data_IF_754285985927
#
_entry.id   IF_754285985927
#
_cell.length_a   1.000
_cell.length_b   1.000
_cell.length_c   1.000
_cell.angle_alpha   90.00
_cell.angle_beta   90.00
_cell.angle_gamma   90.00
#
_symmetry.space_group_name_H-M   'P 1'
#
loop_
_entity.id
_entity.type
_entity.pdbx_description
1 polymer ?
#
# COMPACT_ATOMS: atom_id res chain seq x y z
N UNK A 1 -31.49 -29.37 45.91
CA UNK A 1 -30.87 -28.21 44.44
C UNK A 1 -30.89 -28.60 43.05
N UNK A 2 -32.27 -28.63 42.42
CA UNK A 2 -32.46 -28.88 41.23
C UNK A 2 -31.57 -28.19 40.42
N UNK A 3 -30.42 -28.78 39.24
CA UNK A 3 -29.83 -28.57 38.22
C UNK A 3 -31.41 -28.18 37.35
N UNK A 4 -31.27 -26.45 36.62
CA UNK A 4 -32.53 -26.57 35.46
C UNK A 4 -31.78 -27.61 34.47
N UNK A 5 -33.07 -27.91 33.40
CA UNK A 5 -32.72 -28.81 32.69
C UNK A 5 -32.11 -28.43 31.62
N UNK A 6 -31.00 -28.79 30.54
CA UNK A 6 -30.59 -27.91 29.42
C UNK A 6 -31.48 -27.67 28.47
N UNK A 7 -32.79 -27.98 28.10
CA UNK A 7 -33.47 -26.86 27.84
C UNK A 7 -33.93 -25.63 27.66
N UNK A 8 -34.03 -25.05 28.90
CA UNK A 8 -33.95 -24.04 29.55
C UNK A 8 -33.36 -23.07 29.47
N UNK A 9 -32.02 -23.68 29.47
CA UNK A 9 -30.47 -22.49 29.09
C UNK A 9 -30.32 -22.22 27.70
N UNK A 10 -30.80 -23.15 26.89
CA UNK A 10 -30.88 -22.74 25.53
C UNK A 10 -32.00 -22.01 25.34
N UNK A 11 -33.12 -21.76 25.57
CA UNK A 11 -34.06 -20.61 25.26
C UNK A 11 -33.94 -19.66 26.14
N UNK A 12 -33.09 -19.65 26.94
CA UNK A 12 -32.78 -18.31 27.98
C UNK A 12 -31.73 -17.41 26.88
N UNK A 13 -30.83 -18.62 25.97
CA UNK A 13 -29.42 -17.96 25.54
C UNK A 13 -30.38 -17.34 24.07
N UNK A 14 -30.89 -17.78 23.16
CA UNK A 14 -31.77 -17.93 22.27
C UNK A 14 -32.53 -16.08 22.93
N UNK A 15 -33.21 -16.00 24.29
CA UNK A 15 -33.62 -15.01 24.40
C UNK A 15 -32.86 -13.40 24.78
N UNK A 16 -31.18 -14.18 24.81
CA UNK A 16 -30.59 -13.18 25.61
C UNK A 16 -29.97 -12.49 23.99
N UNK A 17 -29.55 -13.25 22.83
CA UNK A 17 -29.44 -13.07 21.44
C UNK A 17 -30.76 -12.21 20.79
N UNK A 18 -31.99 -11.95 21.55
CA UNK A 18 -33.04 -10.92 20.90
C UNK A 18 -33.10 -10.13 21.75
N UNK A 19 -32.18 -9.77 23.07
CA UNK A 19 -32.10 -8.54 23.15
C UNK A 19 -31.40 -7.37 22.76
N UNK A 20 -32.03 -6.18 22.66
CA UNK A 20 -30.71 -4.83 22.00
C UNK A 20 -29.75 -5.07 22.61
N UNK A 21 -28.53 -5.57 21.97
CA UNK A 21 -26.95 -4.86 22.35
C UNK A 21 -26.96 -4.55 21.85
N UNK A 22 -26.13 -3.27 23.02
CA UNK A 22 -25.02 -2.17 22.66
C UNK A 22 -24.10 -2.41 22.16
N UNK A 23 -23.61 -2.08 20.70
CA UNK A 23 -22.34 -2.01 20.79
C UNK A 23 -21.33 -0.76 21.80
N UNK A 24 -20.22 -2.21 22.28
CA UNK A 24 -19.37 -1.02 23.78
C UNK A 24 -18.14 -1.18 22.83
N UNK A 25 -17.68 0.04 22.95
CA UNK A 25 -16.26 0.70 22.65
C UNK A 25 -15.29 0.62 23.69
N UNK A 26 -14.13 0.47 23.12
CA UNK A 26 -13.25 0.52 24.96
C UNK A 26 -12.72 2.28 25.00
N UNK A 27 -12.93 3.12 25.93
CA UNK A 27 -11.86 4.07 26.11
C UNK A 27 -11.21 4.03 27.33
N UNK A 28 -9.67 4.03 27.11
CA UNK A 28 -8.75 3.44 28.27
C UNK A 28 -9.47 2.23 28.81
N UNK A 29 -9.48 2.32 30.10
CA UNK A 29 -9.99 1.20 30.71
C UNK A 29 -11.53 1.04 30.75
N UNK A 30 -12.17 1.86 30.40
CA UNK A 30 -13.72 1.39 30.40
C UNK A 30 -14.17 1.03 29.28
N UNK A 31 -15.71 0.28 29.12
CA UNK A 31 -16.10 0.06 28.14
C UNK A 31 -17.47 0.88 27.75
N UNK A 32 -17.77 2.32 27.15
CA UNK A 32 -18.96 2.38 26.66
C UNK A 32 -19.87 2.07 25.89
N UNK A 33 -20.87 1.51 25.78
CA UNK A 33 -21.94 1.50 25.30
C UNK A 33 -22.64 2.55 24.49
N UNK A 34 -22.69 2.77 22.92
CA UNK A 34 -23.07 3.04 22.34
C UNK A 34 -24.54 2.95 21.33
N UNK A 35 -24.78 3.42 21.53
CA UNK A 35 -26.44 3.27 20.85
C UNK A 35 -26.03 3.39 19.06
N UNK A 36 -27.41 3.01 18.39
CA UNK A 36 -27.54 3.24 16.48
C UNK A 36 -27.70 4.54 16.57
N UNK A 37 -28.37 5.49 17.02
CA UNK A 37 -28.39 6.93 17.49
C UNK A 37 -26.76 7.79 17.21
N UNK A 38 -26.34 7.18 18.17
CA UNK A 38 -25.39 8.03 18.55
C UNK A 38 -23.91 8.04 17.59
N UNK A 39 -23.62 6.06 16.82
CA UNK A 39 -23.01 6.19 16.13
C UNK A 39 -23.53 7.09 14.85
N UNK A 40 -24.46 6.90 14.45
CA UNK A 40 -25.26 8.07 13.15
C UNK A 40 -24.50 9.43 13.46
N UNK A 41 -24.60 9.96 15.05
CA UNK A 41 -24.19 11.16 15.15
C UNK A 41 -23.10 11.51 15.18
N UNK A 42 -21.96 10.55 15.25
CA UNK A 42 -20.69 10.83 15.16
C UNK A 42 -20.39 10.66 14.17
N UNK A 43 -20.77 9.77 13.10
CA UNK A 43 -20.27 9.72 11.65
C UNK A 43 -20.82 11.24 11.03
N UNK A 44 -19.69 12.33 10.67
CA UNK A 44 -19.92 13.35 10.04
C UNK A 44 -20.06 13.14 8.61
N UNK A 45 -21.32 13.65 8.24
CA UNK A 45 -21.96 13.65 6.62
C UNK A 45 -20.57 14.06 5.43
N UNK A 46 -19.96 13.59 5.19
CA UNK A 46 -18.88 14.22 3.79
C UNK A 46 -19.18 14.16 2.90
N UNK A 47 -19.55 15.11 1.86
CA UNK A 47 -19.67 14.97 0.41
C UNK A 47 -18.59 14.76 -0.50
N UNK A 48 -19.10 13.79 -1.27
CA UNK A 48 -17.83 13.19 -2.48
C UNK A 48 -17.53 14.45 -3.03
N UNK A 49 -15.93 14.83 -2.40
CA UNK A 49 -14.93 15.75 -2.93
C UNK A 49 -13.50 15.47 -3.19
N UNK A 50 -12.72 16.03 -3.87
CA UNK A 50 -11.19 16.32 -4.39
C UNK A 50 -10.75 17.96 -4.36
N UNK A 51 -10.53 18.23 -3.36
CA UNK A 51 -9.83 19.30 -3.16
C UNK A 51 -8.76 19.84 -2.89
N UNK A 52 -8.21 20.54 -3.45
CA UNK A 52 -6.91 20.88 -2.81
C UNK A 52 -6.23 21.74 -2.01
N UNK A 53 -5.59 21.44 -0.82
CA UNK A 53 -5.09 21.80 0.16
C UNK A 53 -4.49 22.92 0.25
N UNK A 54 -3.09 22.35 -0.48
CA UNK A 54 -2.34 23.49 -0.50
C UNK A 54 -1.18 22.21 -1.86
N UNK A 55 0.18 23.50 -1.85
CA UNK A 55 1.01 23.09 -2.46
C UNK A 55 2.34 22.94 -1.43
N UNK A 56 3.16 22.13 -2.25
CA UNK A 56 4.97 21.92 -1.29
C UNK A 56 5.99 20.71 -2.18
N UNK A 57 7.05 21.36 -1.90
CA UNK A 57 8.17 20.51 -2.55
C UNK A 57 8.05 19.30 -2.51
N UNK A 58 8.30 18.29 -3.48
CA UNK A 58 8.60 17.04 -3.11
C UNK A 58 9.29 16.57 -2.23
N UNK A 59 10.35 17.54 -1.74
CA UNK A 59 11.34 16.40 -0.72
C UNK A 59 10.61 16.78 0.30
N UNK A 60 9.25 17.49 1.20
CA UNK A 60 8.77 17.38 2.12
C UNK A 60 7.85 16.72 2.41
N UNK A 61 7.49 15.78 1.61
CA UNK A 61 7.01 14.67 1.55
C UNK A 61 7.88 12.88 1.38
N UNK A 62 8.26 13.09 2.26
CA UNK A 62 9.17 11.33 2.21
C UNK A 62 8.65 10.16 1.95
N UNK A 63 8.73 9.54 0.93
CA UNK A 63 8.34 8.19 0.49
C UNK A 63 7.89 7.19 1.87
N UNK A 64 8.06 7.56 3.12
CA UNK A 64 7.49 6.46 3.98
C UNK A 64 6.50 6.76 4.94
N UNK A 65 5.88 7.60 4.08
CA UNK A 65 4.42 8.06 4.65
C UNK A 65 3.52 8.17 3.79
N UNK A 66 3.56 7.48 2.48
CA UNK A 66 3.00 7.17 1.68
C UNK A 66 2.36 5.62 2.14
N UNK A 67 0.91 5.64 1.92
CA UNK A 67 -0.33 4.66 2.30
C UNK A 67 -0.66 4.20 1.55
N UNK A 68 -1.49 3.65 1.55
CA UNK A 68 -2.32 2.57 0.81
C UNK A 68 -1.92 1.34 -0.50
N UNK A 69 -2.74 0.91 -0.67
CA UNK A 69 -2.44 -0.71 -1.46
C UNK A 69 -2.03 -0.23 -2.93
N UNK A 70 -2.70 1.28 -3.04
CA UNK A 70 -2.75 1.54 -5.20
C UNK A 70 -2.96 3.08 -5.16
N UNK A 71 -2.39 3.01 -6.55
CA UNK A 71 -1.92 4.35 -6.60
C UNK A 71 -3.42 4.66 -7.70
N UNK A 72 -3.96 5.95 -7.77
CA UNK A 72 -4.31 6.43 -8.61
C UNK A 72 -4.27 7.60 -9.77
N UNK A 73 -4.43 7.53 -11.13
CA UNK A 73 -4.20 8.11 -12.33
C UNK A 73 -5.40 8.86 -12.05
N UNK A 74 -5.04 10.50 -11.97
CA UNK A 74 -6.13 11.04 -12.31
C UNK A 74 -6.24 11.82 -13.64
N UNK A 75 -7.09 11.34 -14.74
CA UNK A 75 -7.18 12.10 -15.78
C UNK A 75 -8.58 12.94 -16.23
N UNK A 76 -8.05 13.85 -17.14
CA UNK A 76 -9.62 14.78 -17.25
C UNK A 76 -10.29 14.08 -17.81
N UNK A 77 -12.13 14.41 -17.69
CA UNK A 77 -12.65 13.71 -18.06
C UNK A 77 -12.78 14.38 -19.53
N UNK A 78 -12.55 13.61 -20.81
CA UNK A 78 -13.44 13.71 -21.73
C UNK A 78 -14.88 13.95 -21.99
N UNK A 79 -15.31 15.52 -22.20
CA UNK A 79 -16.68 15.37 -22.31
C UNK A 79 -17.40 15.27 -23.77
N UNK A 80 -17.87 14.09 -23.34
CA UNK A 80 -18.93 13.77 -24.82
C UNK A 80 -19.43 15.17 -25.44
N UNK A 81 -19.27 15.63 -25.97
CA UNK A 81 -20.66 17.12 -26.32
C UNK A 81 -21.68 16.57 -26.39
N UNK A 82 -21.96 17.68 -25.37
CA UNK A 82 -23.70 17.73 -25.34
C UNK A 82 -23.59 19.57 -24.59
N UNK A 83 -24.21 20.50 -24.72
CA UNK A 83 -24.52 21.86 -24.68
C UNK A 83 -23.76 22.50 -24.23
N UNK A 84 -22.89 23.53 -25.51
CA UNK A 84 -23.23 24.78 -25.27
C UNK A 84 -23.58 25.71 -24.20
N UNK A 85 -22.67 25.92 -23.40
CA UNK A 85 -22.13 27.18 -22.44
C UNK A 85 -21.19 26.85 -22.17
N UNK A 86 -19.70 27.57 -22.11
CA UNK A 86 -19.52 28.30 -21.57
C UNK A 86 -18.02 28.82 -22.45
N UNK A 87 -18.24 29.85 -22.88
CA UNK A 87 -17.54 30.29 -24.79
C UNK A 87 -15.95 30.83 -24.49
N UNK A 88 -15.60 30.34 -22.89
CA UNK A 88 -14.01 30.83 -21.96
C UNK A 88 -13.54 29.99 -20.88
N UNK A 89 -14.08 28.50 -21.20
CA UNK A 89 -13.45 28.13 -20.41
C UNK A 89 -12.11 27.38 -21.20
N UNK A 90 -11.18 26.89 -20.25
CA UNK A 90 -10.11 26.04 -21.00
C UNK A 90 -10.72 24.76 -20.52
N UNK A 91 -10.58 24.07 -21.86
CA UNK A 91 -10.81 22.16 -21.75
C UNK A 91 -10.23 21.96 -20.26
N UNK A 92 -11.36 21.36 -19.63
CA UNK A 92 -10.30 20.53 -18.46
C UNK A 92 -9.32 19.74 -18.56
N UNK A 93 -9.18 19.23 -19.45
CA UNK A 93 -7.58 18.45 -19.89
C UNK A 93 -6.65 19.42 -19.82
N UNK A 94 -6.80 20.77 -20.93
CA UNK A 94 -5.53 21.81 -20.75
C UNK A 94 -5.22 22.40 -19.35
N UNK A 95 -6.42 22.39 -18.71
CA UNK A 95 -6.71 22.60 -17.02
C UNK A 95 -5.58 22.07 -16.55
N UNK A 96 -5.43 20.64 -16.44
CA UNK A 96 -4.80 19.66 -15.90
C UNK A 96 -3.50 19.87 -16.64
N UNK A 97 -3.08 19.32 -17.64
CA UNK A 97 -2.05 19.21 -17.96
C UNK A 97 -1.32 20.80 -18.05
N UNK A 98 -1.99 21.74 -18.22
CA UNK A 98 -0.93 22.78 -17.06
C UNK A 98 -0.96 23.11 -15.75
N UNK A 99 -1.73 22.56 -14.75
CA UNK A 99 -1.32 21.97 -13.63
C UNK A 99 -0.15 21.29 -13.40
N UNK A 100 0.02 20.03 -14.15
CA UNK A 100 1.31 18.91 -13.98
C UNK A 100 1.95 19.39 -14.56
N UNK A 101 2.06 19.93 -15.82
CA UNK A 101 3.66 20.78 -15.81
C UNK A 101 4.20 21.88 -15.17
N UNK A 102 3.49 22.32 -14.74
CA UNK A 102 3.87 23.82 -13.58
C UNK A 102 4.30 23.09 -12.32
N UNK A 103 3.57 21.90 -11.28
CA UNK A 103 3.87 21.18 -10.60
C UNK A 103 5.84 20.37 -11.17
N UNK A 104 5.38 19.92 -12.24
CA UNK A 104 6.74 19.45 -12.49
C UNK A 104 7.53 20.41 -12.08
N UNK A 105 7.83 22.26 -13.42
CA UNK A 105 8.83 22.32 -13.67
C UNK A 105 9.13 23.04 -12.54
N UNK A 106 8.53 23.18 -11.37
CA UNK A 106 8.24 23.80 -9.74
C UNK A 106 9.28 22.55 -9.02
N UNK A 107 9.03 21.33 -9.51
CA UNK A 107 9.80 20.18 -8.66
C UNK A 107 8.72 20.17 -7.11
N UNK A 108 7.75 20.37 -7.11
CA UNK A 108 6.34 20.55 -6.27
C UNK A 108 5.69 19.40 -6.71
N UNK A 109 4.48 19.25 -5.64
CA UNK A 109 3.68 18.24 -5.19
C UNK A 109 2.55 19.18 -4.46
N UNK A 110 0.94 18.81 -5.06
CA UNK A 110 -0.13 19.15 -4.36
C UNK A 110 -0.90 18.10 -3.60
N UNK A 111 -1.05 19.19 -2.10
CA UNK A 111 -1.95 18.17 -0.93
C UNK A 111 -3.29 18.17 -1.36
N UNK A 112 -4.08 16.80 -1.41
CA UNK A 112 -5.57 16.79 -1.61
C UNK A 112 -5.96 16.20 -0.61
N UNK A 113 -7.65 16.58 -0.37
CA UNK A 113 -8.12 16.26 0.11
C UNK A 113 -9.43 14.93 -0.54
N UNK A 114 -9.26 13.82 -0.43
CA UNK A 114 -10.09 13.44 -0.99
C UNK A 114 -11.07 12.69 -0.27
N UNK A 115 -12.56 12.42 -0.59
CA UNK A 115 -13.86 11.42 0.27
C UNK A 115 -14.10 10.89 -1.31
N UNK A 116 -14.09 9.64 -1.69
CA UNK A 116 -15.31 8.39 -2.31
C UNK A 116 -16.38 8.61 -2.54
N UNK A 117 -16.95 8.82 -1.62
CA UNK A 117 -18.85 9.13 -1.31
C UNK A 117 -19.30 9.06 0.18
N UNK A 118 -19.92 9.54 0.11
CA UNK A 118 -20.71 10.17 1.52
C UNK A 118 -20.44 9.08 2.60
N UNK A 119 -20.02 7.81 2.14
CA UNK A 119 -19.92 6.69 3.48
C UNK A 119 -18.77 6.88 3.46
N UNK A 120 -17.83 6.82 2.61
CA UNK A 120 -16.58 7.09 2.90
C UNK A 120 -15.56 7.64 4.26
N UNK A 121 -14.35 6.93 4.95
CA UNK A 121 -13.65 8.32 5.23
C UNK A 121 -12.99 9.35 4.51
N UNK A 122 -12.65 10.06 4.72
CA UNK A 122 -11.83 11.00 4.60
C UNK A 122 -10.29 10.70 4.28
N UNK A 123 -9.59 10.88 3.43
CA UNK A 123 -7.96 10.37 3.06
C UNK A 123 -7.84 11.82 2.68
N UNK A 124 -6.19 12.11 2.95
CA UNK A 124 -5.49 12.98 2.64
C UNK A 124 -4.64 12.37 1.87
N UNK A 125 -4.11 12.71 0.44
CA UNK A 125 -2.88 12.39 -0.31
C UNK A 125 -2.59 13.24 -0.99
N UNK A 126 -1.34 13.03 -1.70
CA UNK A 126 -0.07 13.85 -2.94
C UNK A 126 -0.82 13.96 -3.93
N UNK A 127 -0.26 14.70 -4.70
CA UNK A 127 -0.57 14.65 -6.36
C UNK A 127 0.79 14.76 -6.92
N UNK A 128 1.53 13.84 -7.37
CA UNK A 128 2.56 14.06 -8.24
C UNK A 128 2.28 14.12 -9.35
N UNK A 129 3.15 15.17 -10.11
CA UNK A 129 3.11 15.30 -11.67
C UNK A 129 4.10 14.09 -12.45
N UNK A 130 3.60 13.37 -13.35
CA UNK A 130 4.65 12.22 -13.65
C UNK A 130 4.42 12.56 -15.14
N UNK A 131 5.48 12.91 -15.95
CA UNK A 131 5.90 12.63 -17.70
C UNK A 131 6.36 11.23 -17.70
N UNK A 132 5.14 10.72 -18.91
CA UNK A 132 5.81 9.51 -19.72
C UNK A 132 5.34 10.17 -21.52
N UNK A 133 6.79 9.91 -21.72
CA UNK A 133 7.04 10.60 -23.07
C UNK A 133 6.27 11.88 -23.44
N UNK A 134 5.40 11.75 -24.15
CA UNK A 134 4.44 12.17 -24.43
C UNK A 134 3.07 12.87 -23.91
N UNK A 135 2.76 12.01 -22.62
CA UNK A 135 1.32 12.32 -21.41
C UNK A 135 2.06 12.55 -20.53
N UNK A 136 1.43 13.45 -19.74
CA UNK A 136 1.56 13.99 -18.50
C UNK A 136 0.34 13.77 -17.78
N UNK A 137 0.55 13.07 -16.64
CA UNK A 137 -0.57 12.53 -15.77
C UNK A 137 0.04 12.71 -14.42
N UNK A 138 -1.48 12.93 -13.26
CA UNK A 138 -1.33 13.29 -12.21
C UNK A 138 -1.02 12.03 -11.40
N UNK A 139 -0.33 11.45 -10.70
CA UNK A 139 -0.54 10.27 -9.77
C UNK A 139 -1.13 10.86 -8.15
N UNK A 140 -2.05 10.23 -7.61
CA UNK A 140 -2.58 9.97 -6.51
C UNK A 140 -2.10 8.89 -5.71
N UNK A 141 -1.66 9.31 -4.15
CA UNK A 141 -0.96 8.55 -3.22
C UNK A 141 -1.76 8.70 -2.20
N UNK A 142 -2.07 7.98 -1.23
CA UNK A 142 -2.71 8.22 0.04
C UNK A 142 -1.53 8.64 0.83
N UNK A 143 -1.86 9.13 1.69
CA UNK A 143 -0.78 9.88 2.76
C UNK A 143 -1.10 9.26 4.45
N UNK A 144 -0.20 8.60 5.58
CA UNK A 144 -0.27 8.52 6.41
C UNK A 144 -1.15 9.77 7.33
N UNK A 145 -2.29 9.61 8.00
CA UNK A 145 -2.63 10.90 9.23
C UNK A 145 -1.36 10.32 10.23
N UNK A 146 -1.42 11.58 11.15
CA UNK A 146 -0.70 11.63 12.58
C UNK A 146 -1.04 10.16 13.57
N UNK A 147 -2.02 10.01 13.59
CA UNK A 147 -2.07 7.93 13.81
C UNK A 147 -1.43 7.72 13.70
N UNK A 148 -1.62 7.40 12.30
CA UNK A 148 -0.78 5.96 11.46
C UNK A 148 0.92 5.85 11.35
N UNK A 149 1.45 7.04 11.74
CA UNK A 149 2.86 7.29 11.87
C UNK A 149 3.49 6.89 13.34
N UNK A 150 4.07 6.00 13.33
CA UNK A 150 5.20 5.49 14.47
C UNK A 150 6.17 5.98 14.30
N UNK A 151 6.93 6.53 15.74
CA UNK A 151 8.34 6.83 15.71
C UNK A 151 8.32 6.23 16.69
N UNK A 152 9.07 4.56 16.10
CA UNK A 152 10.31 4.05 17.65
C UNK A 152 11.79 4.34 17.45
N UNK A 153 12.04 4.69 18.75
CA UNK A 153 13.12 4.70 18.85
C UNK A 153 14.30 3.71 18.42
N UNK A 154 15.14 4.12 17.52
CA UNK A 154 16.24 2.98 17.08
C UNK A 154 17.61 3.60 17.24
N UNK A 155 18.26 2.71 17.76
CA UNK A 155 19.71 3.02 18.18
C UNK A 155 20.02 2.86 16.92
N UNK A 156 20.95 4.27 16.94
CA UNK A 156 21.83 4.62 15.48
C UNK A 156 23.00 3.19 15.42
N UNK A 157 23.15 3.20 14.04
CA UNK A 157 24.02 2.85 13.71
C UNK A 157 25.30 3.10 13.76
N UNK A 158 26.61 2.94 13.95
CA UNK A 158 27.98 3.41 13.64
C UNK A 158 28.16 4.15 12.06
N UNK A 159 28.39 5.46 11.79
CA UNK A 159 28.23 5.86 10.67
C UNK A 159 29.62 5.93 10.14
N UNK A 160 30.50 6.01 11.22
CA UNK A 160 31.88 6.26 11.24
C UNK A 160 33.01 5.49 11.85
N UNK A 161 33.62 4.57 11.68
CA UNK A 161 34.78 4.08 12.78
C UNK A 161 36.23 5.02 11.92
N UNK A 162 36.40 5.97 13.00
CA UNK A 162 37.45 6.44 13.17
C UNK A 162 38.50 5.57 13.68
N UNK A 163 39.65 5.33 12.60
CA UNK A 163 40.39 3.82 13.64
C UNK A 163 41.22 5.18 14.84
N UNK A 164 40.92 5.02 15.95
CA UNK A 164 42.01 5.42 17.25
C UNK A 164 42.77 5.72 16.98
N UNK A 165 43.69 6.48 16.04
CA UNK A 165 45.12 7.20 15.43
C UNK A 165 45.47 7.16 17.18
N UNK A 166 45.40 6.49 18.06
CA UNK A 166 45.84 6.42 19.76
C UNK A 166 46.65 5.99 19.95
N UNK A 167 47.99 5.75 20.02
CA UNK A 167 49.49 5.08 20.77
C UNK A 167 49.45 5.60 21.99
N UNK A 168 48.96 6.49 22.58
CA UNK A 168 49.00 6.67 23.65
C UNK A 168 47.95 6.33 24.97
N UNK A 169 48.16 5.57 25.81
CA UNK A 169 46.99 5.32 26.78
C UNK A 169 46.99 6.32 28.16
N UNK A 170 46.31 6.97 27.78
CA UNK A 170 45.22 7.51 28.79
C UNK A 170 43.94 7.04 29.17
N UNK A 171 43.93 6.97 30.08
CA UNK A 171 42.25 6.73 30.99
C UNK A 171 41.46 8.00 31.02
N UNK A 172 41.00 8.22 30.22
CA UNK A 172 39.45 8.87 30.33
C UNK A 172 38.54 8.19 30.28
N UNK A 173 37.37 8.48 31.33
CA UNK A 173 36.56 7.70 31.88
C UNK A 173 35.74 7.11 30.59
N UNK A 174 34.42 6.54 30.84
CA UNK A 174 33.72 5.96 29.87
C UNK A 174 32.63 6.68 29.58
N UNK A 175 32.25 7.74 28.46
CA UNK A 175 31.23 8.41 28.60
C UNK A 175 30.49 7.28 27.70
N UNK A 176 29.57 6.74 27.49
CA UNK A 176 28.72 6.11 26.96
C UNK A 176 28.76 5.32 25.98
N UNK A 177 29.54 5.35 25.14
CA UNK A 177 29.93 5.39 23.61
C UNK A 177 30.54 3.66 23.17
N UNK A 178 30.71 2.76 23.84
CA UNK A 178 31.78 1.84 24.15
C UNK A 178 30.85 0.83 23.10
N UNK A 179 29.43 0.76 23.23
CA UNK A 179 28.56 0.64 22.12
C UNK A 179 28.62 0.47 20.55
N UNK A 180 28.99 1.73 20.07
CA UNK A 180 29.30 2.48 19.06
C UNK A 180 30.68 1.32 18.08
N UNK A 181 32.08 0.88 18.72
CA UNK A 181 32.83 0.34 18.13
C UNK A 181 32.68 -1.27 17.83
N UNK A 182 31.83 -1.73 18.42
CA UNK A 182 31.31 -3.13 18.59
C UNK A 182 30.71 -3.30 17.40
N UNK A 183 29.77 -2.81 16.51
CA UNK A 183 29.83 -3.01 15.54
C UNK A 183 30.14 -1.94 14.17
N UNK A 184 31.58 -2.06 14.47
CA UNK A 184 32.07 -1.32 13.24
C UNK A 184 32.88 -2.16 12.09
N UNK A 185 31.69 -2.05 10.72
CA UNK A 185 32.47 -2.69 9.63
C UNK A 185 34.18 -2.54 9.69
N UNK A 186 34.55 -3.82 9.76
CA UNK A 186 36.23 -3.98 8.89
C UNK A 186 36.12 -3.47 7.78
N UNK A 187 37.74 -3.15 7.15
CA UNK A 187 37.94 -2.95 6.15
C UNK A 187 37.60 -3.88 4.91
N UNK A 188 38.27 -5.25 5.20
CA UNK A 188 38.04 -6.47 4.90
C UNK A 188 36.63 -6.69 4.56
N UNK A 189 35.44 -6.64 5.25
CA UNK A 189 33.77 -6.82 5.28
C UNK A 189 33.25 -5.31 4.16
N UNK A 190 33.92 -4.42 4.45
CA UNK A 190 33.41 -3.34 3.16
C UNK A 190 33.88 -3.60 2.15
N UNK A 191 35.59 -4.01 1.33
CA UNK A 191 35.91 -4.56 0.61
C UNK A 191 35.42 -6.30 0.08
N UNK A 192 34.69 -6.74 0.98
CA UNK A 192 33.88 -8.04 0.42
C UNK A 192 32.23 -7.61 0.57
N UNK A 193 31.65 -6.73 0.96
CA UNK A 193 30.39 -6.23 0.74
C UNK A 193 29.97 -5.14 -0.72
N UNK A 194 31.81 -4.63 -1.59
CA UNK A 194 31.46 -4.37 -2.47
C UNK A 194 32.00 -5.03 -3.56
N UNK A 195 32.64 -5.76 -3.89
CA UNK A 195 32.73 -7.28 -4.32
C UNK A 195 31.32 -7.68 -4.53
N UNK A 196 30.46 -7.74 -3.73
CA UNK A 196 29.18 -8.86 -3.26
C UNK A 196 28.38 -7.76 -4.72
N UNK A 197 28.07 -6.72 -4.23
CA UNK A 197 27.20 -5.64 -4.65
C UNK A 197 27.53 -5.71 -6.39
N UNK A 198 28.86 -5.09 -6.56
CA UNK A 198 29.19 -5.44 -7.92
C UNK A 198 28.75 -6.53 -8.85
N UNK A 199 29.00 -7.91 -8.20
CA UNK A 199 28.58 -9.28 -8.52
C UNK A 199 27.58 -9.27 -8.91
N UNK A 200 25.89 -8.82 -7.98
CA UNK A 200 24.94 -9.18 -8.24
C UNK A 200 23.69 -7.24 -8.88
N UNK A 201 24.52 -6.44 -9.26
CA UNK A 201 23.63 -5.25 -9.65
C UNK A 201 22.92 -6.26 -10.93
N UNK A 202 21.71 -5.74 -10.32
CA UNK A 202 20.28 -5.52 -10.88
C UNK A 202 20.01 -4.77 -12.31
N UNK A 203 20.80 -3.47 -12.07
CA UNK A 203 20.94 -2.15 -13.47
C UNK A 203 21.81 -2.34 -14.12
N UNK A 204 21.29 -3.08 -15.59
CA UNK A 204 22.28 -2.98 -16.62
C UNK A 204 22.02 -1.58 -17.41
N UNK A 205 22.96 -0.99 -16.77
CA UNK A 205 22.79 0.53 -17.61
C UNK A 205 23.91 0.30 -18.53
N UNK A 206 22.97 -0.04 -20.30
CA UNK A 206 23.57 -0.23 -21.40
C UNK A 206 24.00 1.64 -21.65
N UNK A 207 24.79 2.00 -21.50
CA UNK A 207 25.22 3.48 -21.98
C UNK A 207 25.54 3.18 -23.50
N UNK A 208 24.55 3.25 -24.26
CA UNK A 208 24.34 3.76 -25.48
C UNK A 208 23.04 4.19 -25.81
N UNK A 209 22.95 5.65 -25.99
CA UNK A 209 21.86 6.53 -25.93
C UNK A 209 21.35 5.62 -27.26
N UNK A 210 20.07 5.45 -27.16
CA UNK A 210 19.05 5.48 -28.53
C UNK A 210 17.26 5.31 -27.49
N UNK A 211 16.45 6.09 -28.30
CA UNK A 211 15.12 5.82 -27.57
C UNK A 211 14.55 4.73 -27.43
N UNK A 212 14.41 4.02 -26.60
CA UNK A 212 13.35 2.90 -27.04
C UNK A 212 13.17 2.28 -25.19
N UNK A 213 11.96 2.79 -24.94
CA UNK A 213 11.26 1.69 -24.35
C UNK A 213 11.05 0.24 -24.72
N UNK A 214 12.29 -0.17 -24.48
CA UNK A 214 12.57 -1.83 -24.48
C UNK A 214 13.19 -2.52 -23.13
N UNK A 215 11.80 -2.82 -22.12
CA UNK A 215 11.83 -3.72 -21.26
C UNK A 215 12.37 -3.66 -20.75
N UNK A 216 12.39 -3.18 -19.45
CA UNK A 216 12.69 -3.40 -18.17
C UNK A 216 11.78 -4.78 -18.09
N UNK A 217 13.04 -6.07 -18.13
CA UNK A 217 11.99 -7.18 -17.45
C UNK A 217 11.83 -6.99 -15.80
N UNK A 218 10.55 -6.21 -16.02
CA UNK A 218 10.11 -5.53 -14.65
C UNK A 218 10.04 -6.74 -13.81
N UNK A 219 10.57 -6.71 -12.45
CA UNK A 219 10.12 -7.59 -11.60
C UNK A 219 8.96 -7.51 -10.90
N UNK A 220 8.05 -6.53 -11.75
CA UNK A 220 6.32 -6.14 -11.26
C UNK A 220 5.71 -6.90 -12.15
N UNK A 221 6.19 -7.44 -13.21
CA UNK A 221 5.61 -8.58 -13.77
C UNK A 221 5.75 -9.94 -13.68
N UNK A 222 6.41 -9.93 -12.27
CA UNK A 222 5.83 -11.61 -11.80
C UNK A 222 4.95 -12.03 -11.31
N UNK A 223 3.75 -11.99 -12.54
CA UNK A 223 2.39 -12.26 -12.25
C UNK A 223 2.32 -13.67 -11.36
N UNK A 224 1.75 -12.80 -9.96
CA UNK A 224 1.64 -13.52 -8.54
C UNK A 224 1.76 -15.59 -9.00
N UNK A 225 3.41 -15.92 -8.48
CA UNK A 225 3.25 -16.97 -9.02
C UNK A 225 2.23 -18.43 -8.43
N UNK A 226 1.85 -17.85 -7.09
CA UNK A 226 0.87 -18.47 -6.72
C UNK A 226 -0.70 -18.64 -7.20
N UNK A 227 -0.92 -17.72 -8.38
CA UNK A 227 -2.33 -17.62 -8.92
C UNK A 227 -1.80 -19.05 -10.27
N UNK A 228 -0.42 -18.62 -10.76
CA UNK A 228 0.05 -19.73 -12.07
C UNK A 228 -0.18 -21.09 -11.51
N UNK A 229 -0.13 -21.27 -10.06
CA UNK A 229 0.56 -22.79 -9.69
C UNK A 229 -0.92 -23.10 -9.13
N UNK A 230 -1.79 -22.34 -8.57
CA UNK A 230 -3.27 -22.88 -8.25
C UNK A 230 -3.90 -22.93 -9.43
N UNK A 231 -3.78 -22.25 -10.43
CA UNK A 231 -4.45 -22.69 -11.73
C UNK A 231 -4.03 -23.88 -12.62
N UNK A 232 -2.53 -23.83 -12.69
CA UNK A 232 -2.03 -25.20 -12.99
C UNK A 232 -2.47 -26.39 -12.34
N UNK A 233 -2.83 -26.51 -10.82
CA UNK A 233 -3.50 -27.66 -10.15
C UNK A 233 -4.58 -27.90 -10.28
N UNK A 234 -5.39 -26.88 -10.49
CA UNK A 234 -6.69 -26.64 -10.78
C UNK A 234 -6.77 -27.66 -12.13
N UNK A 235 -6.30 -27.27 -13.18
CA UNK A 235 -6.68 -27.73 -14.37
C UNK A 235 -5.90 -29.02 -14.59
N UNK A 236 -4.89 -29.51 -13.72
CA UNK A 236 -4.65 -30.83 -13.98
C UNK A 236 -5.46 -31.77 -13.40
N UNK A 237 -6.36 -31.46 -12.13
CA UNK A 237 -7.28 -31.75 -11.25
C UNK A 237 -8.65 -31.92 -12.21
N UNK A 238 -8.87 -31.10 -13.10
CA UNK A 238 -10.19 -30.84 -14.01
C UNK A 238 -9.96 -32.19 -15.01
N UNK A 239 -8.51 -31.67 -15.74
CA UNK A 239 -8.50 -33.10 -16.66
C UNK A 239 -8.37 -34.44 -15.99
N UNK A 240 -7.40 -35.04 -14.89
CA UNK A 240 -7.48 -36.08 -14.08
C UNK A 240 -9.26 -36.51 -13.66
N UNK A 241 -9.91 -35.95 -13.60
CA UNK A 241 -11.54 -36.08 -13.19
C UNK A 241 -12.43 -36.55 -14.93
N UNK A 242 -11.93 -36.00 -15.79
CA UNK A 242 -12.57 -35.97 -17.01
C UNK A 242 -11.81 -37.73 -17.73
N UNK A 243 -10.74 -38.01 -17.22
CA UNK A 243 -10.17 -39.24 -17.92
C UNK A 243 -10.75 -40.03 -16.91
N UNK A 244 -11.28 -40.05 -15.77
CA UNK A 244 -12.23 -41.41 -14.85
C UNK A 244 -12.85 -40.89 -15.51
N UNK A 245 -14.04 -40.06 -15.98
CA UNK A 245 -15.67 -40.30 -16.10
C UNK A 245 -15.61 -40.95 -17.55
N UNK A 246 -14.09 -40.78 -18.46
CA UNK A 246 -14.14 -41.45 -19.90
C UNK A 246 -14.09 -43.02 -19.67
N UNK A 247 -13.20 -43.15 -18.65
CA UNK A 247 -12.96 -44.73 -18.59
C UNK A 247 -14.00 -45.39 -17.87
N UNK A 248 -14.87 -44.63 -17.38
CA UNK A 248 -16.45 -45.52 -16.70
C UNK A 248 -17.21 -45.57 -17.79
N UNK A 249 -17.16 -44.38 -18.39
CA UNK A 249 -18.39 -44.81 -19.29
C UNK A 249 -18.32 -45.98 -20.38
N UNK A 250 -16.51 -46.13 -21.08
CA UNK A 250 -16.76 -47.34 -21.90
C UNK A 250 -16.27 -48.82 -21.15
N UNK A 251 -16.43 -48.35 -19.75
CA UNK A 251 -16.67 -49.92 -19.07
C UNK A 251 -17.91 -49.93 -18.93
N UNK A 252 -19.33 -49.23 -18.59
CA UNK A 252 -20.09 -49.54 -18.31
C UNK A 252 -21.08 -49.88 -19.88
N UNK A 253 -20.31 -49.08 -20.69
CA UNK A 253 -21.14 -50.19 -22.08
C UNK A 253 -20.53 -51.41 -23.14
N UNK A 254 -19.54 -51.79 -22.40
CA UNK A 254 -18.47 -53.08 -22.47
C UNK A 254 -19.14 -54.01 -21.56
N UNK A 255 -19.94 -53.62 -20.14
CA UNK A 255 -20.54 -54.49 -19.56
C UNK A 255 -22.06 -55.13 -19.57
N UNK A 256 -22.49 -54.02 -20.79
CA UNK A 256 -24.26 -54.26 -20.90
C UNK A 256 -24.13 -54.84 -22.81
N UNK A 257 -22.93 -55.39 -23.00
CA UNK A 257 -22.95 -56.29 -24.15
C UNK A 257 -22.82 -57.71 -24.00
N UNK A 258 -22.41 -58.26 -22.59
CA UNK A 258 -22.19 -60.12 -22.37
C UNK A 258 -23.64 -60.35 -21.77
#
# INVERSE_FOLDING_TARGET
>A
MEVPPICTLRKLLELFQLLPYNKGYRYGGTVVPFGQEDLASIKSPSEKCFSVVGFTDANNVPHNVYTGDSVLVFVAKTARQSEENLINCPSSSSALIALAQALYEIGGVALVRRVYNQTSAVRLGVLTPEIRGNQISLMYTDIAFSEDIRNPELPSLPLSCKPSSSTTERYEKPSSNNMLHKYCPSAEQLSAMDSFIDSMMLSYSDASDDDNETNKEDENDVAKNSSKKVKSSILFQCNRKSLFSIQFTTLLTLLNVA
#
